data_IF_292051150428
#
_entry.id   IF_292051150428
#
_cell.length_a   1.000
_cell.length_b   1.000
_cell.length_c   1.000
_cell.angle_alpha   90.00
_cell.angle_beta   90.00
_cell.angle_gamma   90.00
#
_symmetry.space_group_name_H-M   'P 1'
#
loop_
_entity.id
_entity.type
_entity.pdbx_description
1 polymer ?
#
# COMPACT_ATOMS: atom_id res chain seq x y z
N UNK A 1 27.08 8.82 -11.53
CA UNK A 1 26.77 7.61 -11.20
C UNK A 1 26.84 7.39 -10.11
N UNK A 2 27.26 8.38 -8.89
CA UNK A 2 27.34 8.06 -7.51
C UNK A 2 25.43 8.98 -7.41
N UNK A 3 25.55 9.71 -7.97
CA UNK A 3 24.32 10.51 -7.37
C UNK A 3 23.18 9.56 -7.68
N UNK A 4 23.04 8.93 -8.40
CA UNK A 4 22.04 7.93 -9.26
C UNK A 4 21.79 6.61 -8.16
N UNK A 5 23.12 6.33 -7.66
CA UNK A 5 23.16 5.23 -6.53
C UNK A 5 22.36 5.55 -5.46
N UNK A 6 23.01 7.03 -5.12
CA UNK A 6 22.85 7.55 -3.80
C UNK A 6 21.29 7.44 -3.40
N UNK A 7 20.34 7.92 -4.94
CA UNK A 7 19.30 8.55 -5.19
C UNK A 7 18.63 6.82 -4.91
N UNK A 8 18.78 5.37 -5.62
CA UNK A 8 18.69 4.85 -5.30
C UNK A 8 18.56 3.69 -4.20
N UNK A 9 19.60 3.97 -3.50
CA UNK A 9 19.66 3.72 -1.54
C UNK A 9 18.68 4.63 -1.14
N UNK A 10 18.68 5.82 -1.14
CA UNK A 10 17.51 6.29 -0.42
C UNK A 10 16.38 5.82 -0.59
N UNK A 11 15.49 5.20 -1.73
CA UNK A 11 14.48 5.34 -1.93
C UNK A 11 14.22 4.00 -1.86
N UNK A 12 15.25 2.35 -1.83
CA UNK A 12 14.76 1.72 -1.36
C UNK A 12 14.96 1.68 0.34
N UNK A 13 15.50 2.57 0.65
CA UNK A 13 15.77 2.26 2.34
C UNK A 13 14.62 2.40 2.71
N UNK A 14 14.38 3.87 2.24
CA UNK A 14 12.44 4.54 3.00
C UNK A 14 11.40 3.29 2.65
N UNK A 15 11.48 2.45 1.63
CA UNK A 15 10.95 1.71 1.48
C UNK A 15 10.95 0.54 2.29
N UNK A 16 12.04 -0.19 2.85
CA UNK A 16 12.32 -1.07 3.34
C UNK A 16 12.05 -0.64 4.47
N UNK A 17 12.70 0.35 5.53
CA UNK A 17 11.96 0.97 6.62
C UNK A 17 10.90 1.22 6.72
N UNK A 18 10.04 1.45 5.53
CA UNK A 18 8.42 1.57 6.16
C UNK A 18 7.64 0.63 7.22
N UNK A 19 7.87 -0.67 6.56
CA UNK A 19 7.11 -1.58 7.23
C UNK A 19 5.71 -1.78 6.99
N UNK A 20 5.66 -0.84 5.83
CA UNK A 20 3.88 -1.03 5.23
C UNK A 20 3.75 -0.58 3.98
N UNK A 21 2.88 -0.60 3.08
CA UNK A 21 3.23 0.09 0.86
C UNK A 21 2.92 1.19 1.58
N UNK A 22 4.10 2.25 0.74
CA UNK A 22 4.17 3.33 0.44
C UNK A 22 3.58 4.12 -0.99
N UNK A 23 2.63 5.00 -1.24
CA UNK A 23 2.18 5.82 -2.12
C UNK A 23 4.31 6.14 -2.20
N UNK A 24 3.91 6.79 -3.96
CA UNK A 24 4.82 7.45 -4.81
C UNK A 24 5.20 9.18 -3.67
N UNK A 25 3.87 9.49 -2.98
CA UNK A 25 4.49 10.87 -2.60
C UNK A 25 4.95 10.43 -1.42
N UNK A 26 4.64 9.58 -0.46
CA UNK A 26 5.19 9.71 0.76
C UNK A 26 6.52 8.76 0.45
N UNK A 27 6.71 8.17 -0.56
CA UNK A 27 8.48 7.83 -0.97
C UNK A 27 9.44 9.11 -1.35
N UNK A 28 8.56 9.99 -2.28
CA UNK A 28 8.89 11.23 -2.42
C UNK A 28 9.54 12.25 -0.83
N UNK A 29 8.02 12.40 -0.40
CA UNK A 29 8.48 12.91 0.95
C UNK A 29 10.10 12.25 2.11
N UNK A 30 9.73 10.89 2.24
CA UNK A 30 10.82 10.28 2.66
C UNK A 30 11.99 10.76 2.26
N UNK A 31 12.00 9.98 0.77
CA UNK A 31 13.06 10.65 0.70
C UNK A 31 14.22 11.60 0.07
N UNK A 32 13.13 13.00 -0.17
CA UNK A 32 13.40 13.79 -0.16
C UNK A 32 14.32 14.71 1.62
N UNK A 33 13.72 13.82 2.88
CA UNK A 33 14.91 13.72 4.06
C UNK A 33 16.21 13.40 3.72
N UNK A 34 16.57 12.69 3.05
CA UNK A 34 17.82 12.06 3.14
C UNK A 34 18.43 12.48 1.90
N UNK A 35 17.98 12.76 0.59
CA UNK A 35 18.49 13.33 -0.63
C UNK A 35 17.61 14.65 -0.70
N UNK A 36 17.51 15.79 -0.75
CA UNK A 36 17.20 16.99 -0.91
C UNK A 36 16.63 17.31 -1.96
N UNK A 37 17.22 17.12 -2.88
CA UNK A 37 16.88 16.80 -4.63
C UNK A 37 16.43 15.98 -5.08
N UNK A 38 15.69 15.08 -4.25
CA UNK A 38 15.30 13.92 -5.25
C UNK A 38 13.81 14.31 -5.93
N UNK A 39 13.86 14.31 -7.02
CA UNK A 39 12.74 14.71 -7.69
C UNK A 39 11.54 13.46 -8.28
N UNK A 40 10.48 13.50 -8.29
CA UNK A 40 9.32 13.14 -8.26
C UNK A 40 9.85 12.02 -9.64
N UNK A 41 10.06 12.73 -11.07
CA UNK A 41 10.52 11.82 -11.89
C UNK A 41 11.30 10.73 -11.86
N UNK A 42 12.51 11.49 -10.84
CA UNK A 42 13.38 10.06 -10.30
C UNK A 42 12.75 8.66 -9.97
N UNK A 43 12.19 9.62 -8.38
CA UNK A 43 11.45 8.50 -7.97
C UNK A 43 10.44 7.36 -8.64
N UNK A 44 9.82 7.93 -10.01
CA UNK A 44 9.04 6.70 -10.90
C UNK A 44 10.02 5.82 -11.59
N UNK A 45 10.89 6.78 -11.93
CA UNK A 45 12.10 6.15 -13.14
C UNK A 45 12.68 4.85 -12.39
N UNK A 46 12.78 5.02 -10.59
CA UNK A 46 14.09 4.07 -9.75
C UNK A 46 12.86 3.03 -9.26
N UNK A 47 11.55 3.47 -8.92
CA UNK A 47 10.41 2.39 -8.76
C UNK A 47 9.84 1.29 -10.32
N UNK A 48 10.36 1.91 -11.04
CA UNK A 48 10.25 1.21 -12.18
C UNK A 48 11.19 0.12 -12.32
N UNK A 49 12.82 0.50 -11.79
CA UNK A 49 13.86 -0.46 -12.33
C UNK A 49 13.80 -1.19 -10.79
N UNK A 50 13.66 -0.70 -9.66
CA UNK A 50 13.24 -1.64 -8.40
C UNK A 50 12.47 -3.03 -8.47
N UNK A 51 11.24 -2.47 -8.94
CA UNK A 51 10.17 -3.18 -9.78
C UNK A 51 10.60 -4.82 -10.87
N UNK A 52 11.32 -4.05 -12.12
CA UNK A 52 11.81 -5.02 -12.71
C UNK A 52 12.86 -5.97 -12.56
N UNK A 53 13.47 -5.15 -11.34
CA UNK A 53 14.91 -6.31 -10.55
C UNK A 53 14.19 -7.04 -9.26
N UNK A 54 12.93 -6.99 -9.47
CA UNK A 54 12.21 -7.58 -8.18
C UNK A 54 12.69 -7.50 -6.59
N UNK A 55 12.86 -6.54 -6.31
CA UNK A 55 13.58 -5.56 -5.30
C UNK A 55 12.30 -4.94 -4.52
N UNK A 56 11.62 -4.41 -4.97
CA UNK A 56 9.88 -4.40 -4.91
C UNK A 56 9.14 -4.76 -5.43
N UNK A 57 8.18 -5.09 -4.74
CA UNK A 57 6.38 -5.15 -5.34
C UNK A 57 5.75 -4.38 -4.92
N UNK A 58 5.13 -3.53 -6.73
CA UNK A 58 3.75 -2.79 -6.25
C UNK A 58 2.55 -3.89 -6.00
N UNK A 59 1.57 -2.47 -4.94
CA UNK A 59 0.27 -3.38 -4.42
C UNK A 59 -0.23 -2.50 -5.10
N UNK A 60 -1.65 -3.01 -5.74
CA UNK A 60 -2.55 -2.50 -6.23
C UNK A 60 -4.05 -2.66 -5.62
N UNK A 61 -4.31 -1.33 -5.70
CA UNK A 61 -5.76 -0.76 -5.16
C UNK A 61 -6.49 -0.29 -5.75
N UNK A 62 -8.15 -1.38 -5.69
CA UNK A 62 -8.88 -0.66 -6.68
C UNK A 62 -9.07 0.93 -7.28
N UNK A 63 -9.03 1.55 -8.11
CA UNK A 63 -9.40 2.95 -7.89
C UNK A 63 -8.06 3.70 -7.96
N UNK A 64 -7.20 3.54 -7.49
CA UNK A 64 -5.88 4.17 -6.78
C UNK A 64 -4.57 4.05 -7.63
N UNK A 65 -3.47 4.89 -7.56
CA UNK A 65 -2.31 4.38 -8.34
C UNK A 65 -1.58 3.66 -7.20
N UNK A 66 -0.35 2.52 -7.91
CA UNK A 66 0.44 1.55 -7.19
C UNK A 66 0.69 2.40 -5.63
N UNK A 67 0.89 1.24 -4.80
CA UNK A 67 1.53 1.81 -4.32
C UNK A 67 3.24 0.57 -3.45
N UNK A 68 4.18 0.51 -2.58
CA UNK A 68 5.25 0.11 -3.17
C UNK A 68 5.95 -0.62 -1.98
N UNK A 69 5.64 -1.60 -1.66
CA UNK A 69 6.67 -2.15 -0.75
C UNK A 69 7.84 -3.45 -0.93
N UNK A 70 8.64 -4.01 -0.13
CA UNK A 70 9.71 -4.56 0.01
C UNK A 70 8.63 -5.88 -0.23
N UNK A 71 9.75 -6.84 -0.97
CA UNK A 71 9.60 -8.18 -1.95
C UNK A 71 9.86 -9.27 -0.70
N UNK A 72 10.47 -9.35 0.45
CA UNK A 72 10.97 -10.25 1.36
C UNK A 72 9.94 -10.38 2.48
N UNK A 73 8.69 -9.97 2.11
CA UNK A 73 7.63 -10.09 2.98
C UNK A 73 6.94 -11.24 2.74
N UNK A 74 6.31 -12.08 3.57
CA UNK A 74 5.80 -13.39 3.66
C UNK A 74 4.09 -13.34 2.98
N UNK A 75 3.54 -14.23 2.92
CA UNK A 75 1.87 -13.95 2.61
C UNK A 75 1.30 -13.08 3.39
N UNK A 76 0.57 -11.90 2.54
CA UNK A 76 0.02 -11.00 3.84
C UNK A 76 -1.34 -10.41 2.84
N UNK A 77 -2.31 -10.12 3.55
CA UNK A 77 -3.06 -9.05 3.07
C UNK A 77 -3.01 -7.61 3.85
N UNK A 78 -3.93 -6.50 2.82
CA UNK A 78 -3.84 -5.27 3.41
C UNK A 78 -4.99 -4.44 3.97
N UNK A 79 -4.59 -3.39 4.32
CA UNK A 79 -5.84 -2.64 5.31
C UNK A 79 -5.65 -1.03 4.80
N UNK A 80 -6.26 -0.76 4.61
CA UNK A 80 -6.25 0.98 3.92
C UNK A 80 -7.27 1.55 5.04
N UNK A 81 -7.01 2.27 6.02
CA UNK A 81 -7.36 3.46 6.11
C UNK A 81 -8.19 4.79 5.51
N UNK A 82 -9.22 4.99 5.76
CA UNK A 82 -9.96 5.76 5.21
C UNK A 82 -10.02 6.97 5.87
N UNK A 83 -9.39 7.43 6.84
CA UNK A 83 -8.87 8.49 7.46
C UNK A 83 -7.81 9.19 6.79
N UNK A 84 -6.95 8.34 6.83
CA UNK A 84 -5.49 8.95 6.94
C UNK A 84 -4.89 8.70 5.32
N UNK A 85 -5.49 7.65 4.72
CA UNK A 85 -5.37 6.86 3.54
C UNK A 85 -3.93 5.93 3.35
N UNK A 86 -3.52 5.70 4.62
CA UNK A 86 -2.14 4.77 4.63
C UNK A 86 -2.58 3.54 3.90
N UNK A 87 -1.52 2.53 3.76
CA UNK A 87 -2.20 1.46 3.90
C UNK A 87 -1.19 0.87 4.57
N UNK A 88 -1.71 -0.67 5.22
CA UNK A 88 -0.88 -1.20 6.54
C UNK A 88 -0.94 -2.91 5.64
N UNK A 89 0.37 -3.20 6.05
CA UNK A 89 0.36 -4.72 5.73
C UNK A 89 -0.17 -5.70 7.04
N UNK A 90 -1.07 -6.94 7.09
CA UNK A 90 -2.11 -7.37 7.62
C UNK A 90 -1.12 -8.97 7.29
N UNK A 91 -0.43 -9.17 8.71
CA UNK A 91 0.39 -10.82 8.66
C UNK A 91 -0.59 -11.62 8.77
N UNK A 92 -0.82 -12.71 8.38
CA UNK A 92 -1.55 -14.33 8.68
C UNK A 92 -2.17 -14.29 7.07
N UNK A 93 -2.99 -15.90 7.39
CA UNK A 93 -3.65 -16.92 6.14
C UNK A 93 -4.70 -17.31 6.87
N UNK A 94 -5.55 -16.54 6.00
CA UNK A 94 -6.92 -17.12 5.74
C UNK A 94 -6.74 -18.54 5.32
N UNK A 95 -7.84 -19.38 6.02
CA UNK A 95 -8.20 -20.17 6.01
C UNK A 95 -9.12 -20.51 4.32
N UNK A 96 -9.00 -21.19 3.57
CA UNK A 96 -9.30 -21.63 2.11
C UNK A 96 -11.02 -21.67 2.13
N UNK A 97 -11.24 -22.51 3.45
CA UNK A 97 -12.42 -22.73 3.53
C UNK A 97 -13.91 -21.55 4.60
N UNK A 98 -12.60 -20.41 4.68
CA UNK A 98 -13.52 -19.18 4.87
C UNK A 98 -13.63 -18.04 3.88
N UNK A 99 -13.25 -18.77 2.79
CA UNK A 99 -13.88 -17.77 1.85
C UNK A 99 -15.12 -18.32 1.09
N UNK A 100 -16.06 -17.43 0.97
CA UNK A 100 -17.55 -17.62 0.60
C UNK A 100 -17.06 -17.93 -1.56
N UNK A 101 -17.66 -19.36 -2.11
CA UNK A 101 -17.56 -19.56 -2.99
C UNK A 101 -18.61 -20.26 -2.98
N UNK A 102 -19.55 -20.87 -4.65
CA UNK A 102 -20.24 -21.42 -5.10
C UNK A 102 -19.56 -23.27 -4.59
N UNK A 103 -20.83 -24.33 -4.14
CA UNK A 103 -20.14 -25.52 -3.80
C UNK A 103 -19.18 -26.03 -4.66
N UNK A 104 -19.54 -25.60 -5.98
CA UNK A 104 -18.51 -26.51 -7.21
C UNK A 104 -17.92 -25.24 -8.00
N UNK A 105 -17.05 -24.64 -7.08
CA UNK A 105 -16.15 -23.34 -8.01
C UNK A 105 -15.16 -24.26 -7.20
N UNK A 106 -14.12 -23.79 -7.96
CA UNK A 106 -12.71 -23.91 -7.60
C UNK A 106 -12.15 -22.49 -6.71
N UNK A 107 -11.47 -22.04 -6.17
CA UNK A 107 -10.69 -20.68 -5.99
C UNK A 107 -9.60 -21.05 -5.97
N UNK A 108 -9.35 -20.51 -7.21
CA UNK A 108 -7.68 -20.52 -7.60
C UNK A 108 -6.60 -19.40 -6.50
N UNK A 109 -7.21 -18.33 -6.65
CA UNK A 109 -6.63 -17.42 -6.12
C UNK A 109 -7.44 -16.33 -5.18
N UNK A 110 -6.93 -15.66 -4.00
CA UNK A 110 -8.27 -14.71 -3.64
C UNK A 110 -7.48 -13.15 -3.34
N UNK A 111 -8.06 -11.59 -3.28
CA UNK A 111 -6.91 -10.78 -3.11
C UNK A 111 -8.18 -10.28 -1.65
N UNK A 112 -7.11 -9.71 -0.74
CA UNK A 112 -7.85 -9.26 0.55
C UNK A 112 -7.40 -8.00 0.39
N UNK A 113 -8.12 -6.80 0.90
CA UNK A 113 -8.09 -5.46 1.11
C UNK A 113 -9.44 -5.40 1.88
N UNK A 114 -9.02 -4.81 3.38
CA UNK A 114 -9.20 -3.95 4.61
C UNK A 114 -9.95 -3.05 4.40
N UNK A 115 -10.71 -1.97 3.93
CA UNK A 115 -11.19 -0.76 4.93
C UNK A 115 -11.60 -0.86 6.06
N UNK A 116 -11.27 0.37 6.64
CA UNK A 116 -11.52 0.98 8.06
C UNK A 116 -10.76 2.34 8.65
N UNK A 117 -10.35 2.34 10.16
CA UNK A 117 -9.77 3.08 10.19
C UNK A 117 -8.80 2.74 11.04
N UNK A 118 -7.20 3.01 11.03
CA UNK A 118 -6.64 2.29 11.41
C UNK A 118 -6.16 2.81 13.46
N UNK A 119 -4.92 2.19 13.92
CA UNK A 119 -5.00 2.39 15.19
C UNK A 119 -4.74 4.42 15.62
N UNK A 120 -3.77 4.65 14.89
CA UNK A 120 -3.77 5.91 14.95
C UNK A 120 -5.06 6.81 14.79
N UNK A 121 -5.94 6.68 13.39
CA UNK A 121 -6.85 7.57 13.48
C UNK A 121 -8.44 7.02 14.51
N UNK A 122 -8.29 5.81 15.04
CA UNK A 122 -9.53 5.66 15.25
C UNK A 122 -9.82 6.30 17.18
N UNK A 123 -9.16 6.52 17.42
CA UNK A 123 -9.29 7.79 18.40
C UNK A 123 -9.20 9.69 18.60
N UNK A 124 -9.32 9.52 17.07
CA UNK A 124 -9.37 11.01 16.32
C UNK A 124 -10.85 11.63 16.06
N UNK A 125 -11.14 12.83 16.31
CA UNK A 125 -12.29 13.46 16.09
C UNK A 125 -12.60 13.10 14.15
N UNK A 126 -13.28 12.94 14.07
CA UNK A 126 -14.12 12.28 12.33
C UNK A 126 -13.94 14.27 11.75
N UNK A 127 -12.87 14.63 11.04
CA UNK A 127 -13.93 15.70 10.14
C UNK A 127 -14.60 15.05 9.62
N UNK A 128 -15.85 15.92 9.30
CA UNK A 128 -16.75 15.84 8.58
C UNK A 128 -16.39 15.25 7.35
N UNK A 129 -17.01 13.81 6.68
CA UNK A 129 -16.41 13.58 5.32
C UNK A 129 -17.75 14.07 4.42
N UNK A 130 -17.17 15.03 3.50
CA UNK A 130 -18.15 15.06 2.47
C UNK A 130 -17.21 14.27 1.68
N UNK A 131 -17.84 12.93 1.68
CA UNK A 131 -18.00 12.10 0.99
C UNK A 131 -19.11 10.84 0.58
N UNK A 132 -19.69 11.23 -0.46
CA UNK A 132 -20.69 9.77 -0.64
C UNK A 132 -20.37 8.20 -0.57
N UNK A 133 -20.87 7.92 0.43
CA UNK A 133 -20.27 6.46 0.82
C UNK A 133 -21.56 5.43 0.08
N UNK A 134 -20.91 4.64 -1.07
CA UNK A 134 -22.01 4.50 -2.01
C UNK A 134 -22.48 2.71 -1.10
N UNK A 135 -22.19 2.65 -0.03
CA UNK A 135 -21.97 1.26 0.77
C UNK A 135 -23.70 1.70 1.51
N UNK A 136 -23.37 3.04 2.28
CA UNK A 136 -24.25 3.04 3.23
C UNK A 136 -25.85 2.78 2.60
N UNK A 137 -26.18 3.18 1.56
CA UNK A 137 -27.58 2.84 0.91
C UNK A 137 -28.47 1.39 1.39
N UNK A 138 -27.20 0.04 0.84
CA UNK A 138 -27.71 -1.01 1.30
C UNK A 138 -27.64 -1.36 2.39
N UNK A 139 -27.58 -1.30 3.87
CA UNK A 139 -27.22 -1.06 4.77
C UNK A 139 -28.76 -0.94 5.12
N UNK A 140 -29.46 -0.17 5.18
CA UNK A 140 -30.97 0.52 5.59
C UNK A 140 -32.43 0.41 5.01
N UNK A 141 -32.17 -0.53 4.04
CA UNK A 141 -33.34 -1.66 3.68
C UNK A 141 -33.41 -3.28 4.24
#
# INVERSE_FOLDING_TARGET
>A
MERNTRQRNAILAVISEAGRPLSTQEILVKGQAVVPSLSIATVYRTLKDLTAEDCILPVKLPGEADRYEITTLGDHYHFKCSSCSKVFDIHGRIKRSSVPAPADFVVERYDLILYGRCSDCINKPQSPQRGHDPFKRSILE
#
